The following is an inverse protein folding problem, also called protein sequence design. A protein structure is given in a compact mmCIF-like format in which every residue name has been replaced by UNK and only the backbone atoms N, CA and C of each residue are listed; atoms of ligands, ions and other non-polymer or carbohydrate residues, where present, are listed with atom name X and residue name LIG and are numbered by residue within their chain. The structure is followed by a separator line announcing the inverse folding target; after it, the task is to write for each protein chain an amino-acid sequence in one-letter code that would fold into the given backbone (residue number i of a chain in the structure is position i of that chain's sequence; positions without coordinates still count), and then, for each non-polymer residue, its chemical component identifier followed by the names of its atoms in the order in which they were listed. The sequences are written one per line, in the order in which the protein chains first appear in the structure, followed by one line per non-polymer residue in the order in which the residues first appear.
data_IF_569764075964
#
_entry.id   IF_569764075964
#
_cell.length_a   1.000
_cell.length_b   1.000
_cell.length_c   1.000
_cell.angle_alpha   90.00
_cell.angle_beta   90.00
_cell.angle_gamma   90.00
#
_symmetry.space_group_name_H-M   'P 1'
#
loop_
_entity.id
_entity.type
_entity.pdbx_description
1 polymer ?
#
# COMPACT_ATOMS: atom_id res chain seq x y z
N UNK A 1 12.57 -32.01 -17.22
CA UNK A 1 12.19 -30.85 -18.40
C UNK A 1 12.65 -29.31 -17.62
N UNK A 2 13.35 -28.94 -18.88
CA UNK A 2 13.65 -27.28 -18.73
C UNK A 2 13.01 -26.59 -19.32
N UNK A 3 13.01 -25.51 -18.51
CA UNK A 3 12.06 -24.28 -18.54
C UNK A 3 12.90 -23.49 -19.24
N UNK A 4 12.56 -23.21 -20.31
CA UNK A 4 13.22 -22.18 -22.04
C UNK A 4 12.54 -20.97 -21.71
N UNK A 5 13.19 -19.81 -21.08
CA UNK A 5 12.32 -18.76 -20.63
C UNK A 5 13.11 -18.27 -21.97
N UNK A 6 11.90 -17.96 -22.85
CA UNK A 6 12.36 -16.74 -24.12
C UNK A 6 12.33 -15.58 -24.27
N UNK A 7 12.06 -15.05 -22.97
CA UNK A 7 12.21 -13.80 -22.71
C UNK A 7 11.74 -13.32 -21.22
N UNK A 8 12.72 -12.21 -20.76
CA UNK A 8 12.25 -11.79 -19.38
C UNK A 8 11.59 -10.84 -19.29
N UNK A 9 10.78 -10.82 -18.78
CA UNK A 9 8.83 -10.01 -18.36
C UNK A 9 8.35 -9.98 -16.99
N UNK A 10 8.35 -9.35 -16.30
CA UNK A 10 7.40 -9.24 -15.24
C UNK A 10 5.94 -8.85 -15.29
N UNK A 11 5.01 -9.74 -15.04
CA UNK A 11 3.56 -9.80 -14.61
C UNK A 11 3.48 -8.72 -13.97
N UNK A 12 3.51 -7.18 -14.55
CA UNK A 12 2.66 -6.45 -13.40
C UNK A 12 1.70 -6.42 -13.15
N UNK A 13 1.67 -6.71 -11.55
CA UNK A 13 -0.11 -6.23 -10.71
C UNK A 13 -0.45 -4.66 -11.00
N UNK A 14 -1.47 -4.72 -11.06
CA UNK A 14 -2.38 -3.86 -11.70
C UNK A 14 -2.88 -2.49 -10.02
N UNK A 15 -2.07 -2.00 -9.91
CA UNK A 15 -1.69 -1.50 -8.66
C UNK A 15 -0.55 -1.12 -7.45
N UNK A 16 0.44 -0.61 -8.00
CA UNK A 16 1.60 -0.59 -7.15
C UNK A 16 2.06 1.23 -7.74
N UNK A 17 1.80 2.29 -6.29
CA UNK A 17 2.59 3.22 -6.55
C UNK A 17 3.93 3.04 -6.83
N UNK A 18 4.92 3.62 -7.40
CA UNK A 18 6.31 3.73 -7.26
C UNK A 18 6.35 4.29 -6.06
N UNK A 19 6.50 3.69 -4.99
CA UNK A 19 7.70 3.83 -3.60
C UNK A 19 9.34 4.23 -4.33
N UNK A 20 9.46 5.76 -4.17
CA UNK A 20 10.45 5.77 -3.25
C UNK A 20 9.99 5.23 -1.71
N UNK A 21 11.12 4.55 -1.31
CA UNK A 21 11.33 4.09 -0.29
C UNK A 21 11.70 4.80 1.01
N UNK A 22 10.29 5.77 1.40
CA UNK A 22 10.66 6.35 2.70
C UNK A 22 10.45 5.38 3.60
N UNK A 23 11.52 4.83 4.48
CA UNK A 23 11.31 4.23 5.66
C UNK A 23 10.98 5.20 6.74
N UNK A 24 9.65 4.68 7.12
CA UNK A 24 9.45 5.08 8.31
C UNK A 24 8.63 3.97 9.06
N UNK A 25 9.62 3.50 9.84
CA UNK A 25 9.44 2.42 10.98
C UNK A 25 8.57 3.00 12.15
N UNK A 26 8.27 1.87 12.73
CA UNK A 26 7.28 1.65 14.29
C UNK A 26 5.75 0.58 13.90
N UNK A 27 5.54 -0.29 14.44
CA UNK A 27 5.62 -0.59 16.23
C UNK A 27 5.45 -2.20 15.91
N UNK A 28 5.72 -2.99 17.01
CA UNK A 28 6.34 -4.37 16.55
C UNK A 28 5.15 -5.81 16.65
N UNK A 29 3.96 -5.14 16.71
CA UNK A 29 2.66 -6.02 17.46
C UNK A 29 1.88 -6.31 16.19
N UNK A 30 1.73 -6.93 15.19
CA UNK A 30 0.83 -7.57 14.57
C UNK A 30 0.75 -7.91 13.00
N UNK A 31 1.24 -9.53 12.76
CA UNK A 31 0.00 -9.93 11.88
C UNK A 31 0.19 -9.47 10.36
N UNK A 32 1.33 -10.38 9.54
CA UNK A 32 1.54 -10.19 8.18
C UNK A 32 0.29 -9.53 7.26
N UNK A 33 0.24 -8.09 6.82
CA UNK A 33 -0.72 -7.71 6.15
C UNK A 33 0.19 -6.64 5.11
N UNK A 34 0.27 -7.76 3.58
CA UNK A 34 0.89 -7.33 2.46
C UNK A 34 -0.75 -6.32 1.77
N UNK A 35 -1.14 -5.55 2.77
CA UNK A 35 -1.93 -4.46 2.08
C UNK A 35 -1.43 -3.76 0.89
N UNK A 36 -2.25 -3.54 -0.09
CA UNK A 36 -1.41 -2.75 -1.49
C UNK A 36 -1.54 -0.98 -1.29
N UNK A 37 -0.47 -0.43 -0.70
CA UNK A 37 -0.32 0.66 -0.34
C UNK A 37 -0.88 1.76 -1.44
N UNK A 38 -1.53 1.63 -2.91
CA UNK A 38 -1.79 2.09 -3.63
C UNK A 38 -3.11 2.60 -4.04
N UNK A 39 -4.16 2.10 -2.78
CA UNK A 39 -5.50 2.26 -3.04
C UNK A 39 -6.17 2.88 -1.21
N UNK A 40 -5.42 3.22 -0.80
CA UNK A 40 -5.63 3.18 0.94
C UNK A 40 -5.40 4.12 1.73
N UNK A 41 -5.37 5.71 1.17
CA UNK A 41 -4.55 6.40 1.81
C UNK A 41 -5.13 6.66 3.06
N UNK A 42 -6.19 6.58 3.60
CA UNK A 42 -6.56 6.71 4.85
C UNK A 42 -7.07 5.27 5.37
N UNK A 43 -6.71 4.35 4.91
CA UNK A 43 -6.52 2.86 5.71
C UNK A 43 -6.25 2.84 7.14
N UNK A 44 -4.94 3.14 7.27
CA UNK A 44 -3.91 2.78 9.05
C UNK A 44 -4.75 3.61 9.68
N UNK A 45 -5.63 4.93 9.67
CA UNK A 45 -6.45 6.05 10.75
C UNK A 45 -7.61 4.82 10.66
N UNK A 46 -8.23 4.15 9.39
CA UNK A 46 -9.44 3.70 9.35
C UNK A 46 -9.17 2.48 10.32
N UNK A 47 -8.65 1.65 10.11
CA UNK A 47 -8.33 0.35 10.72
C UNK A 47 -8.03 0.72 12.63
N UNK A 48 -7.13 1.97 12.75
CA UNK A 48 -7.03 2.21 14.16
C UNK A 48 -8.34 2.62 14.60
N UNK A 49 -9.21 3.28 14.16
CA UNK A 49 -10.34 3.26 14.82
C UNK A 49 -11.10 2.41 14.76
N UNK A 50 -11.35 1.42 13.79
CA UNK A 50 -11.82 0.23 13.59
C UNK A 50 -11.39 -0.73 14.92
N UNK A 51 -10.04 -0.97 15.14
CA UNK A 51 -9.57 -1.41 16.42
C UNK A 51 -10.02 -0.84 17.69
N UNK A 52 -10.00 0.58 17.93
CA UNK A 52 -10.42 1.58 19.20
C UNK A 52 -12.06 0.49 19.32
N UNK A 53 -12.62 0.84 18.54
CA UNK A 53 -14.15 0.34 18.73
C UNK A 53 -14.24 -1.10 18.98
N UNK A 54 -13.80 -2.22 18.80
CA UNK A 54 -13.36 -3.53 19.05
C UNK A 54 -12.80 -3.69 20.12
N UNK A 55 -12.14 -2.84 21.24
CA UNK A 55 -11.27 -2.45 22.34
C UNK A 55 -11.84 -2.26 23.25
N UNK A 56 -13.07 -1.13 23.13
CA UNK A 56 -13.46 0.12 23.77
C UNK A 56 -15.64 -0.15 23.66
N UNK A 57 -15.70 -0.94 22.90
CA UNK A 57 -16.95 -0.69 22.57
C UNK A 57 -17.71 0.89 22.07
N UNK A 58 -16.96 1.64 21.73
CA UNK A 58 -17.22 3.10 21.65
C UNK A 58 -17.89 3.71 20.09
N UNK A 59 -18.66 2.66 19.36
CA UNK A 59 -19.40 2.73 18.60
C UNK A 59 -19.47 4.22 17.59
N UNK A 60 -19.70 4.94 18.56
CA UNK A 60 -19.93 6.73 18.20
C UNK A 60 -18.62 7.50 18.55
N UNK A 61 -17.42 6.58 19.03
CA UNK A 61 -16.09 7.47 19.00
C UNK A 61 -16.13 9.14 20.01
N UNK A 62 -17.41 9.00 20.24
CA UNK A 62 -17.62 9.97 21.76
C UNK A 62 -16.60 10.37 22.86
N UNK A 63 -15.68 8.47 23.19
CA UNK A 63 -15.09 8.46 24.30
C UNK A 63 -13.34 8.54 23.79
N UNK A 64 -13.14 7.27 24.26
CA UNK A 64 -11.61 7.00 24.18
C UNK A 64 -11.33 6.67 22.45
N UNK A 65 -12.52 6.61 21.27
CA UNK A 65 -11.85 6.41 20.04
C UNK A 65 -11.78 8.23 19.45
N UNK A 66 -12.36 8.89 20.44
CA UNK A 66 -12.50 10.48 19.52
C UNK A 66 -11.12 10.80 18.53
N UNK A 67 -10.07 10.52 18.86
CA UNK A 67 -8.93 10.66 18.23
C UNK A 67 -8.54 9.70 17.14
N UNK A 68 -8.92 8.83 17.38
CA UNK A 68 -8.42 7.66 15.68
C UNK A 68 -9.65 8.53 14.77
N UNK A 69 -10.93 8.71 14.86
CA UNK A 69 -11.87 9.38 14.53
C UNK A 69 -11.31 10.68 13.44
N UNK A 70 -10.55 11.67 14.81
CA UNK A 70 -10.73 12.87 14.47
C UNK A 70 -9.40 12.45 13.51
N UNK A 71 -8.28 11.93 13.18
CA UNK A 71 -6.70 11.50 12.46
C UNK A 71 -7.76 10.91 11.18
N UNK A 72 -8.98 10.25 10.94
CA UNK A 72 -9.28 9.72 10.07
C UNK A 72 -9.89 10.88 9.37
N UNK A 73 -10.84 11.75 9.83
CA UNK A 73 -11.72 12.76 9.48
C UNK A 73 -10.66 13.56 8.61
N UNK A 74 -9.33 14.27 9.45
CA UNK A 74 -8.08 15.11 8.62
C UNK A 74 -7.81 14.19 7.47
N UNK A 75 -7.53 13.18 7.65
CA UNK A 75 -6.89 12.15 6.24
C UNK A 75 -7.79 12.10 4.94
N UNK A 76 -9.05 12.13 5.30
CA UNK A 76 -10.19 11.95 4.29
C UNK A 76 -10.59 13.63 3.83
N UNK A 77 -10.14 14.38 4.21
CA UNK A 77 -10.23 16.05 4.13
C UNK A 77 -9.30 16.70 3.22
N UNK A 78 -8.05 15.95 4.05
CA UNK A 78 -7.02 16.77 3.18
C UNK A 78 -6.10 15.52 2.12
N UNK A 79 -7.21 14.14 1.70
CA UNK A 79 -6.10 13.37 0.67
C UNK A 79 -6.51 14.09 -0.26
N UNK A 80 -5.29 14.05 -1.19
CA UNK A 80 -5.32 14.68 -2.80
C UNK A 80 -6.17 13.34 -3.91
N UNK A 81 -6.86 13.38 -4.44
CA UNK A 81 -7.29 12.81 -5.65
C UNK A 81 -5.79 11.93 -6.20
N UNK A 82 -5.78 10.69 -6.67
CA UNK A 82 -4.79 9.74 -6.98
C UNK A 82 -4.99 10.21 -8.92
N UNK A 83 -3.68 10.96 -8.43
CA UNK A 83 -3.73 11.15 -10.64
C UNK A 83 -3.10 9.06 -11.22
N UNK A 84 -3.16 9.46 -12.17
CA UNK A 84 -2.54 8.44 -13.15
C UNK A 84 -1.31 8.15 -12.96
N UNK A 85 -0.86 7.23 -12.24
CA UNK A 85 0.76 7.17 -11.84
C UNK A 85 1.09 6.55 -13.64
N UNK A 86 2.47 6.96 -13.66
CA UNK A 86 3.01 6.27 -15.28
C UNK A 86 3.31 4.94 -14.64
N UNK A 87 3.02 3.99 -15.46
CA UNK A 87 3.61 2.97 -16.02
C UNK A 87 4.67 2.77 -15.40
N UNK A 88 5.31 1.21 -15.31
CA UNK A 88 6.69 1.46 -14.82
C UNK A 88 7.17 0.69 -16.09
N UNK A 89 8.50 1.31 -17.14
CA UNK A 89 8.96 0.69 -17.95
C UNK A 89 9.35 -0.53 -17.60
N UNK A 90 10.00 -0.99 -16.36
CA UNK A 90 10.63 -2.39 -16.03
C UNK A 90 10.72 -3.08 -16.99
N UNK A 91 9.51 -3.54 -17.95
CA UNK A 91 9.54 -4.33 -18.90
C UNK A 91 10.61 -4.48 -20.40
N UNK A 92 10.60 -3.18 -20.68
CA UNK A 92 11.37 -2.29 -21.51
C UNK A 92 12.71 -2.89 -20.99
N UNK A 93 13.62 -2.33 -19.96
CA UNK A 93 15.35 -2.65 -19.30
C UNK A 93 14.81 -4.57 -19.48
N UNK A 94 13.93 -5.47 -19.26
CA UNK A 94 14.11 -6.69 -18.73
C UNK A 94 14.27 -7.44 -20.04
N UNK A 95 13.86 -6.75 -21.14
CA UNK A 95 14.16 -7.01 -22.35
C UNK A 95 15.21 -6.80 -23.44
N UNK A 96 15.64 -5.62 -22.85
CA UNK A 96 17.00 -5.69 -22.99
C UNK A 96 18.39 -6.20 -22.59
N UNK A 97 18.11 -6.34 -20.97
CA UNK A 97 19.15 -7.01 -20.23
C UNK A 97 18.71 -8.79 -20.56
N UNK A 98 17.96 -9.31 -20.74
CA UNK A 98 17.82 -10.53 -21.22
C UNK A 98 18.60 -10.99 -22.41
N UNK A 99 18.90 -9.76 -23.67
CA UNK A 99 19.68 -10.34 -24.94
C UNK A 99 21.35 -10.31 -24.17
N UNK A 100 21.70 -9.85 -23.25
CA UNK A 100 22.85 -9.70 -22.75
C UNK A 100 23.25 -10.92 -21.79
N UNK A 101 22.63 -11.21 -21.26
CA UNK A 101 22.62 -12.24 -20.20
C UNK A 101 22.09 -13.92 -20.34
N UNK A 102 21.94 -13.94 -21.57
CA UNK A 102 21.49 -14.88 -21.83
C UNK A 102 22.20 -15.54 -23.40
#
# INVERSE_FOLDING_TARGET
MAIHIKKLKVRQRKGQPNHSITSTHFDPASSCTCLAAATVMCAPQLSAMLGCWAATNDIHSIGKCQEDAEKLFQCMRTTPMPKKIHKPTINYHLARLGKTIQ
#
